data_IF_567483236133
#
_entry.id   IF_567483236133
#
_cell.length_a   1.000
_cell.length_b   1.000
_cell.length_c   1.000
_cell.angle_alpha   90.00
_cell.angle_beta   90.00
_cell.angle_gamma   90.00
#
_symmetry.space_group_name_H-M   'P 1'
#
loop_
_entity.id
_entity.type
_entity.pdbx_description
1 polymer ?
#
# COMPACT_ATOMS: atom_id res chain seq x y z
N UNK A 1 6.53 -21.53 37.09
CA UNK A 1 5.18 -20.27 36.06
C UNK A 1 6.40 -19.40 35.47
N UNK A 2 6.51 -19.53 34.35
CA UNK A 2 7.10 -18.91 33.53
C UNK A 2 6.36 -17.66 33.01
N UNK A 3 6.59 -16.38 33.06
CA UNK A 3 6.37 -15.49 32.53
C UNK A 3 6.40 -14.83 30.97
N UNK A 4 5.64 -15.58 30.35
CA UNK A 4 5.55 -15.02 28.80
C UNK A 4 6.17 -14.14 28.56
N UNK A 5 7.62 -13.22 28.61
CA UNK A 5 7.59 -12.03 27.49
C UNK A 5 6.33 -12.12 26.39
N UNK A 6 5.78 -11.27 26.22
CA UNK A 6 4.57 -11.14 25.38
C UNK A 6 5.97 -9.98 24.46
N UNK A 7 6.78 -10.38 23.03
CA UNK A 7 7.69 -9.65 22.01
C UNK A 7 7.11 -8.66 22.00
N UNK A 8 7.22 -7.40 22.18
CA UNK A 8 6.49 -6.47 21.47
C UNK A 8 5.64 -6.20 20.31
N UNK A 9 4.62 -5.81 20.17
CA UNK A 9 3.93 -5.50 18.85
C UNK A 9 3.81 -5.10 18.01
N UNK A 10 5.15 -5.25 17.23
CA UNK A 10 5.68 -4.64 15.64
C UNK A 10 3.96 -4.66 15.21
N UNK A 11 3.72 -3.41 15.58
CA UNK A 11 2.32 -2.76 14.66
C UNK A 11 2.97 -3.01 13.04
N UNK A 12 2.94 -3.82 12.42
CA UNK A 12 3.41 -3.50 10.31
C UNK A 12 3.24 -2.24 10.33
N UNK A 13 3.32 -1.05 10.53
CA UNK A 13 3.10 0.22 10.12
C UNK A 13 3.21 1.25 11.35
N UNK A 14 3.74 2.39 10.90
CA UNK A 14 3.75 2.99 11.82
C UNK A 14 2.63 3.76 12.27
N UNK A 15 2.21 4.63 13.34
CA UNK A 15 0.66 5.29 13.79
C UNK A 15 0.44 6.36 13.24
N UNK A 16 1.60 6.76 12.40
CA UNK A 16 1.47 7.79 11.45
C UNK A 16 1.59 7.43 9.97
N UNK A 17 0.98 6.41 9.58
CA UNK A 17 1.79 6.28 8.39
C UNK A 17 1.42 6.93 6.96
N UNK A 18 0.77 7.57 7.24
CA UNK A 18 -0.02 8.58 6.12
C UNK A 18 0.41 10.18 6.08
N UNK A 19 1.54 10.02 6.86
CA UNK A 19 2.46 11.15 6.98
C UNK A 19 3.75 10.65 6.00
N UNK A 20 4.32 9.40 6.35
CA UNK A 20 4.92 8.25 5.27
C UNK A 20 4.80 8.07 3.83
N UNK A 21 3.98 7.62 3.74
CA UNK A 21 3.20 7.22 2.60
C UNK A 21 1.64 7.55 2.14
N UNK A 22 1.71 7.78 0.48
CA UNK A 22 0.29 8.00 -0.04
C UNK A 22 -0.07 6.37 -0.62
N UNK A 23 -1.06 6.20 -0.59
CA UNK A 23 -1.88 5.06 -1.14
C UNK A 23 -2.81 5.75 -2.18
N UNK A 24 -3.73 4.69 -3.38
CA UNK A 24 -4.33 5.10 -4.26
C UNK A 24 -5.07 3.42 -4.51
N UNK A 25 -6.31 3.81 -5.21
CA UNK A 25 -6.98 2.76 -4.87
C UNK A 25 -7.31 2.93 -6.62
N UNK A 26 -7.42 2.02 -7.51
CA UNK A 26 -8.11 1.84 -8.61
C UNK A 26 -9.23 0.65 -8.42
N UNK A 27 -10.55 0.73 -9.10
CA UNK A 27 -11.40 -0.30 -9.01
C UNK A 27 -12.07 -0.55 -10.66
N UNK A 28 -11.94 -1.58 -10.73
CA UNK A 28 -12.69 -2.01 -11.71
C UNK A 28 -13.82 -3.11 -12.06
N UNK A 29 -14.32 -3.77 -12.83
CA UNK A 29 -14.96 -4.93 -13.48
C UNK A 29 -13.82 -5.92 -13.13
N UNK A 30 -14.03 -7.16 -12.77
CA UNK A 30 -13.43 -8.37 -12.52
C UNK A 30 -13.26 -8.64 -14.00
N UNK A 31 -13.64 -8.37 -14.95
CA UNK A 31 -13.39 -9.31 -16.43
C UNK A 31 -12.26 -8.30 -16.79
N UNK A 32 -12.53 -6.82 -16.63
CA UNK A 32 -11.46 -5.69 -17.21
C UNK A 32 -9.79 -5.81 -16.58
N UNK A 33 -9.45 -6.75 -16.51
CA UNK A 33 -7.94 -6.90 -16.43
C UNK A 33 -6.70 -6.46 -17.09
N UNK A 34 -6.97 -6.15 -18.37
CA UNK A 34 -6.67 -4.91 -19.10
C UNK A 34 -6.16 -3.59 -18.78
N UNK A 35 -7.05 -2.69 -17.80
CA UNK A 35 -6.68 -1.56 -17.30
C UNK A 35 -6.13 -1.58 -15.96
N UNK A 36 -5.61 -2.65 -15.21
CA UNK A 36 -4.46 -2.73 -14.56
C UNK A 36 -2.97 -2.48 -15.14
N UNK A 37 -3.08 -3.15 -16.38
CA UNK A 37 -1.60 -2.91 -17.02
C UNK A 37 -1.63 -1.66 -17.57
N UNK A 38 -2.85 -0.80 -17.80
CA UNK A 38 -2.78 1.11 -18.11
C UNK A 38 -2.47 1.80 -17.30
N UNK A 39 -3.33 1.21 -15.19
CA UNK A 39 -2.47 1.94 -14.45
C UNK A 39 -1.58 1.44 -13.90
N UNK A 40 -0.86 0.73 -13.61
CA UNK A 40 0.49 0.14 -13.64
C UNK A 40 1.14 0.67 -14.32
N UNK A 41 1.51 0.70 -15.77
CA UNK A 41 2.39 1.63 -16.29
C UNK A 41 2.44 3.29 -16.12
N UNK A 42 1.11 4.08 -16.02
CA UNK A 42 0.93 5.27 -15.46
C UNK A 42 1.60 5.64 -14.05
N UNK A 43 0.94 4.80 -13.38
CA UNK A 43 1.62 4.81 -12.17
C UNK A 43 3.23 4.98 -11.53
N UNK A 44 3.41 3.72 -12.13
CA UNK A 44 5.35 3.32 -12.58
C UNK A 44 6.10 4.76 -12.74
N UNK A 45 5.49 5.73 -14.01
CA UNK A 45 6.26 6.57 -14.77
C UNK A 45 6.08 8.00 -13.41
N UNK A 46 4.70 8.00 -12.38
CA UNK A 46 4.64 8.55 -11.19
C UNK A 46 5.09 8.41 -10.58
N UNK A 47 6.20 7.35 -10.24
CA UNK A 47 6.95 6.57 -9.18
C UNK A 47 5.95 6.36 -8.22
N UNK A 48 4.98 5.60 -8.42
CA UNK A 48 3.63 5.09 -7.54
C UNK A 48 4.53 3.36 -7.74
N UNK A 49 4.16 2.73 -6.73
CA UNK A 49 4.66 1.09 -6.45
C UNK A 49 3.30 0.70 -6.66
N UNK A 50 3.08 -0.27 -7.69
CA UNK A 50 1.70 -1.43 -7.13
C UNK A 50 2.12 -2.52 -5.57
N UNK A 51 0.86 -2.74 -5.11
CA UNK A 51 1.42 -3.44 -3.22
C UNK A 51 0.39 -4.34 -3.43
N UNK A 52 -0.47 -4.36 -3.90
CA UNK A 52 -1.46 -5.30 -4.02
C UNK A 52 -2.73 -4.95 -4.84
N UNK A 53 -3.02 -6.40 -5.26
CA UNK A 53 -4.11 -6.45 -6.67
C UNK A 53 -4.89 -7.87 -5.76
N UNK A 54 -6.32 -7.32 -5.61
CA UNK A 54 -7.59 -8.42 -4.98
C UNK A 54 -8.21 -8.37 -6.28
N UNK A 55 -8.85 -9.53 -6.31
CA UNK A 55 -10.03 -9.29 -7.23
C UNK A 55 -11.21 -10.88 -7.04
N UNK A 56 -12.13 -10.49 -6.71
CA UNK A 56 -13.34 -10.69 -6.76
C UNK A 56 -14.42 -11.29 -7.84
N UNK A 57 -15.52 -12.19 -7.49
CA UNK A 57 -16.48 -12.24 -8.94
C UNK A 57 -16.51 -10.96 -9.84
N UNK A 58 -17.19 -9.87 -8.62
CA UNK A 58 -17.64 -8.53 -9.02
C UNK A 58 -16.36 -7.29 -9.75
N UNK A 59 -15.25 -6.80 -8.68
CA UNK A 59 -14.29 -6.31 -8.76
C UNK A 59 -12.91 -6.94 -8.97
N UNK A 60 -12.07 -5.75 -9.64
CA UNK A 60 -10.57 -5.87 -9.77
C UNK A 60 -10.18 -4.39 -8.93
N UNK A 61 -9.74 -4.84 -7.94
CA UNK A 61 -9.01 -3.78 -6.86
C UNK A 61 -7.40 -3.52 -7.32
N UNK A 62 -7.05 -2.51 -7.36
CA UNK A 62 -5.55 -2.30 -7.19
C UNK A 62 -5.17 -1.09 -6.59
N UNK A 63 -4.03 -1.63 -5.40
CA UNK A 63 -3.67 -0.64 -4.39
C UNK A 63 -2.11 -0.44 -4.48
N UNK A 64 -2.01 1.01 -4.84
CA UNK A 64 -0.61 1.56 -5.31
C UNK A 64 -0.32 2.73 -3.89
N UNK A 65 1.27 2.44 -3.80
CA UNK A 65 1.77 2.96 -2.92
C UNK A 65 2.30 4.28 -3.26
N UNK A 66 3.09 5.26 -2.57
CA UNK A 66 4.61 6.71 -3.19
C UNK A 66 4.98 6.06 -1.85
N UNK A 67 5.80 6.63 -1.50
CA UNK A 67 6.38 6.88 -0.59
C UNK A 67 6.88 8.44 -0.62
N UNK A 68 6.49 9.68 0.78
CA UNK A 68 6.70 10.56 0.85
C UNK A 68 8.32 11.10 0.64
N UNK A 69 9.43 11.12 -0.45
CA UNK A 69 10.17 11.84 0.08
C UNK A 69 10.30 13.35 0.59
N UNK A 70 10.48 13.14 2.02
CA UNK A 70 10.82 14.54 2.98
C UNK A 70 10.20 14.73 4.40
N UNK A 71 9.75 13.97 5.12
CA UNK A 71 9.46 13.96 6.13
C UNK A 71 9.96 12.73 7.88
N UNK A 72 11.07 12.41 7.32
CA UNK A 72 11.17 11.62 8.45
C UNK A 72 11.96 12.77 9.53
N UNK A 73 11.24 13.16 10.51
CA UNK A 73 11.68 14.09 11.62
C UNK A 73 12.79 13.58 12.20
N UNK A 74 13.73 14.23 11.91
CA UNK A 74 15.01 13.93 13.02
C UNK A 74 14.43 13.48 14.70
N UNK A 75 15.03 12.36 14.46
CA UNK A 75 14.36 11.59 15.99
C UNK A 75 15.59 12.33 16.95
N UNK A 76 14.65 13.04 18.32
CA UNK A 76 15.81 13.51 19.41
C UNK A 76 16.92 12.52 19.81
#
# INVERSE_FOLDING_TARGET
>A
MARIRTSHSQKPYPDSWEQVADLRVFRTSSEDWDRLATWRHDMTKRGWRLLKVTSDEVELIAVFGKAKSGHFPPHP
#
